data_IF_118164396556
#
_entry.id   IF_118164396556
#
_cell.length_a   1.000
_cell.length_b   1.000
_cell.length_c   1.000
_cell.angle_alpha   90.00
_cell.angle_beta   90.00
_cell.angle_gamma   90.00
#
_symmetry.space_group_name_H-M   'P 1'
#
loop_
_entity.id
_entity.type
_entity.pdbx_description
1 polymer ?
#
# COMPACT_ATOMS: atom_id res chain seq x y z
N UNK A 1 31.56 81.90 14.12
CA UNK A 1 32.35 80.84 14.80
C UNK A 1 31.78 79.63 14.63
N UNK A 2 32.75 78.73 13.50
CA UNK A 2 32.32 77.28 12.76
C UNK A 2 30.64 76.72 12.45
N UNK A 3 30.73 76.82 10.93
CA UNK A 3 31.54 75.34 10.34
C UNK A 3 30.42 74.03 10.56
N UNK A 4 29.48 73.32 10.45
CA UNK A 4 30.08 72.78 8.81
C UNK A 4 29.03 71.53 8.15
N UNK A 5 29.15 72.17 6.91
CA UNK A 5 28.64 71.30 5.64
C UNK A 5 27.19 70.47 5.66
N UNK A 6 26.81 71.23 4.26
CA UNK A 6 26.04 70.07 3.53
C UNK A 6 26.84 69.70 2.91
N UNK A 7 26.44 67.68 2.54
CA UNK A 7 27.05 67.38 1.24
C UNK A 7 26.31 65.94 1.30
N UNK A 8 25.58 65.54 0.26
CA UNK A 8 25.16 63.90 0.37
C UNK A 8 24.35 63.67 -0.65
N UNK A 9 24.99 63.65 -1.91
CA UNK A 9 23.88 64.22 -3.58
C UNK A 9 24.25 62.07 -3.51
N UNK A 10 22.98 61.58 -4.22
CA UNK A 10 22.77 60.37 -4.99
C UNK A 10 23.71 59.31 -5.36
N UNK A 11 23.32 57.86 -4.50
CA UNK A 11 23.64 57.02 -5.72
C UNK A 11 22.35 55.47 -5.09
N UNK A 12 22.19 55.15 -6.03
CA UNK A 12 21.10 53.94 -6.25
C UNK A 12 21.36 52.42 -5.81
N UNK A 13 20.61 51.93 -5.48
CA UNK A 13 21.14 50.34 -5.23
C UNK A 13 22.02 49.50 -5.92
N UNK A 14 22.73 48.74 -5.27
CA UNK A 14 23.65 47.70 -5.97
C UNK A 14 22.99 46.25 -5.81
N UNK A 15 22.44 45.92 -7.16
CA UNK A 15 21.67 44.69 -7.90
C UNK A 15 22.88 43.42 -8.10
N UNK A 16 23.66 42.90 -6.55
CA UNK A 16 24.51 41.84 -7.00
C UNK A 16 23.53 41.04 -7.38
N UNK A 17 23.80 40.41 -8.92
CA UNK A 17 23.32 39.11 -9.28
C UNK A 17 24.20 37.99 -9.19
N UNK A 18 23.26 37.00 -9.52
CA UNK A 18 23.74 35.31 -9.56
C UNK A 18 24.96 34.50 -8.98
N UNK A 19 24.49 33.86 -8.58
CA UNK A 19 24.63 32.30 -9.30
C UNK A 19 23.98 31.37 -8.85
N UNK A 20 23.60 30.57 -9.25
CA UNK A 20 22.74 29.07 -8.82
C UNK A 20 23.42 28.03 -8.23
N UNK A 21 23.44 27.86 -7.53
CA UNK A 21 23.44 26.28 -7.25
C UNK A 21 22.33 25.18 -6.64
N UNK A 22 22.23 24.56 -7.65
CA UNK A 22 21.42 23.69 -7.68
C UNK A 22 21.97 22.44 -7.06
N UNK A 23 21.47 22.31 -5.82
CA UNK A 23 21.69 21.00 -5.24
C UNK A 23 20.67 20.35 -5.15
N UNK A 24 20.19 19.51 -6.06
CA UNK A 24 19.43 18.04 -6.33
C UNK A 24 19.77 17.16 -4.58
N UNK A 25 18.90 17.02 -4.05
CA UNK A 25 18.52 16.11 -3.02
C UNK A 25 17.38 15.63 -3.16
N UNK A 26 17.24 14.32 -3.85
CA UNK A 26 15.45 14.15 -4.57
C UNK A 26 15.05 13.06 -2.69
N UNK A 27 14.52 13.91 -2.65
CA UNK A 27 13.12 13.68 -1.25
C UNK A 27 12.33 12.98 -2.19
N UNK A 28 12.41 11.73 -2.38
CA UNK A 28 11.59 10.45 -2.66
C UNK A 28 11.54 9.81 -1.24
N UNK A 29 11.26 10.53 -0.56
CA UNK A 29 10.03 9.55 1.00
C UNK A 29 8.90 9.22 -0.37
N UNK A 30 8.60 7.98 -0.57
CA UNK A 30 7.80 7.37 -1.25
C UNK A 30 6.28 7.90 0.42
N UNK A 31 6.12 8.18 0.29
CA UNK A 31 4.31 8.46 1.69
C UNK A 31 3.85 7.52 0.82
N UNK A 32 3.94 6.05 1.70
CA UNK A 32 3.23 4.95 1.10
C UNK A 32 2.27 5.12 2.36
N UNK A 33 0.85 5.39 2.61
CA UNK A 33 0.32 5.65 3.52
C UNK A 33 0.66 4.79 4.43
N UNK A 34 1.43 5.11 5.90
CA UNK A 34 1.57 3.92 7.04
C UNK A 34 -0.08 3.94 7.36
N UNK A 35 -0.63 2.59 7.78
CA UNK A 35 -1.67 2.32 8.07
C UNK A 35 -1.63 2.16 8.89
N UNK A 36 -1.25 2.41 10.17
CA UNK A 36 -1.30 2.49 11.76
C UNK A 36 -1.59 3.62 12.38
N UNK A 37 -1.88 4.76 12.10
CA UNK A 37 -2.46 6.02 12.78
C UNK A 37 -3.48 6.61 12.14
N UNK A 38 -4.55 6.36 12.60
CA UNK A 38 -5.85 7.08 13.11
C UNK A 38 -6.74 6.52 14.15
N UNK A 39 -6.73 6.74 15.24
CA UNK A 39 -7.55 6.67 16.67
C UNK A 39 -8.38 7.32 16.56
N UNK A 40 -8.57 8.68 15.39
CA UNK A 40 -9.64 9.74 15.94
C UNK A 40 -10.72 9.55 14.59
N UNK A 41 -11.59 9.50 15.35
CA UNK A 41 -13.39 9.55 14.83
C UNK A 41 -13.33 10.57 13.53
N UNK A 42 -13.18 10.71 12.40
CA UNK A 42 -13.80 11.52 11.40
C UNK A 42 -13.46 11.02 10.03
N UNK A 43 -14.31 10.31 9.52
CA UNK A 43 -14.85 9.84 8.37
C UNK A 43 -13.72 9.58 7.31
N UNK A 44 -12.81 8.35 7.45
CA UNK A 44 -12.86 7.89 6.31
C UNK A 44 -13.84 7.01 5.27
N UNK A 45 -13.99 7.99 4.23
CA UNK A 45 -14.33 7.11 3.21
C UNK A 45 -14.88 5.95 3.22
N UNK A 46 -16.08 5.37 2.99
CA UNK A 46 -15.95 3.82 3.00
C UNK A 46 -15.18 3.19 2.16
N UNK A 47 -14.86 4.28 0.74
CA UNK A 47 -14.08 3.54 -0.32
C UNK A 47 -12.71 2.93 0.03
N UNK A 48 -11.83 3.64 1.03
CA UNK A 48 -10.50 3.16 1.32
C UNK A 48 -10.75 2.39 2.31
N UNK A 49 -11.82 2.27 3.20
CA UNK A 49 -11.78 0.96 4.22
C UNK A 49 -11.78 -0.28 3.10
N UNK A 50 -12.36 -0.32 2.19
CA UNK A 50 -12.74 -1.48 1.42
C UNK A 50 -12.10 -1.92 -0.21
N UNK A 51 -10.75 -1.16 -0.16
CA UNK A 51 -9.45 -1.17 -1.19
C UNK A 51 -9.46 -2.79 -1.30
N UNK A 52 -9.31 -3.71 -0.78
CA UNK A 52 -9.30 -5.45 -0.74
C UNK A 52 -10.49 -6.10 -0.67
N UNK A 53 -11.48 -5.63 -1.63
CA UNK A 53 -13.16 -5.84 -1.28
C UNK A 53 -13.20 -6.75 0.25
N UNK A 54 -12.80 -6.18 1.47
CA UNK A 54 -12.78 -6.86 2.69
C UNK A 54 -14.42 -6.68 3.14
N UNK A 55 -15.19 -5.85 2.71
CA UNK A 55 -16.34 -5.66 3.03
C UNK A 55 -17.51 -7.15 2.13
N UNK A 56 -17.40 -6.86 0.85
CA UNK A 56 -17.92 -8.36 0.08
C UNK A 56 -17.78 -9.80 0.39
N UNK A 57 -16.48 -10.14 1.24
CA UNK A 57 -15.93 -10.98 1.68
C UNK A 57 -16.54 -11.10 3.19
N UNK A 58 -16.93 -10.07 3.36
CA UNK A 58 -17.06 -10.06 5.05
C UNK A 58 -19.23 -10.39 5.01
N UNK A 59 -19.66 -9.77 3.90
CA UNK A 59 -20.93 -10.03 3.68
C UNK A 59 -21.39 -11.01 3.41
N UNK A 60 -20.14 -12.11 2.36
CA UNK A 60 -20.61 -13.27 1.59
C UNK A 60 -20.81 -12.95 0.27
N UNK A 61 -20.32 -11.81 -0.19
CA UNK A 61 -20.87 -11.10 -1.35
C UNK A 61 -19.82 -11.29 -2.35
N UNK A 62 -19.34 -12.98 -2.57
CA UNK A 62 -18.12 -13.13 -3.65
C UNK A 62 -17.77 -12.93 -4.66
N UNK A 63 -19.34 -13.16 -5.59
CA UNK A 63 -19.27 -12.54 -6.89
C UNK A 63 -18.37 -10.91 -7.00
N UNK A 64 -18.92 -9.61 -6.45
CA UNK A 64 -18.61 -8.64 -6.38
C UNK A 64 -17.45 -8.47 -5.67
N UNK A 65 -16.98 -9.69 -4.68
CA UNK A 65 -15.13 -9.51 -4.51
C UNK A 65 -14.09 -9.82 -5.35
N UNK A 66 -14.48 -10.91 -6.54
CA UNK A 66 -14.08 -11.49 -6.79
C UNK A 66 -14.11 -10.32 -7.95
N UNK A 67 -14.87 -9.80 -8.55
CA UNK A 67 -15.08 -8.40 -9.84
C UNK A 67 -13.96 -7.78 -9.22
N UNK A 68 -13.64 -7.02 -8.07
CA UNK A 68 -12.97 -6.10 -7.76
C UNK A 68 -11.47 -6.67 -7.71
N UNK A 69 -11.64 -7.63 -6.94
CA UNK A 69 -9.97 -8.23 -7.38
C UNK A 69 -9.19 -8.70 -7.99
N UNK A 70 -10.21 -8.98 -9.41
CA UNK A 70 -9.79 -9.02 -10.68
C UNK A 70 -9.38 -7.90 -11.71
N UNK A 71 -10.04 -6.54 -11.01
CA UNK A 71 -10.07 -5.28 -11.58
C UNK A 71 -7.93 -5.24 -11.84
N UNK A 72 -7.92 -5.31 -12.69
CA UNK A 72 -6.17 -4.67 -13.02
C UNK A 72 -5.90 -3.33 -13.17
N UNK A 73 -6.66 -2.57 -13.09
CA UNK A 73 -6.34 -1.27 -12.86
C UNK A 73 -6.37 -1.17 -11.81
N UNK A 74 -6.77 -1.69 -10.68
CA UNK A 74 -7.40 -1.35 -9.24
C UNK A 74 -5.66 -1.87 -8.66
N UNK A 75 -5.16 -3.26 -9.20
CA UNK A 75 -4.07 -3.17 -8.20
C UNK A 75 -2.61 -3.70 -9.08
N UNK A 76 -1.31 -4.02 -8.23
CA UNK A 76 -0.44 -4.16 -8.91
C UNK A 76 -0.80 -5.72 -8.74
N UNK A 77 -0.36 -6.57 -10.03
CA UNK A 77 -0.51 -8.13 -9.95
C UNK A 77 0.08 -8.65 -9.31
N UNK A 78 1.26 -8.42 -8.53
CA UNK A 78 1.62 -8.97 -7.34
C UNK A 78 1.37 -7.81 -5.84
N UNK A 79 0.59 -8.01 -5.69
CA UNK A 79 -0.25 -7.39 -4.41
C UNK A 79 -0.74 -8.38 -3.74
N UNK A 80 0.07 -8.83 -2.34
CA UNK A 80 -0.17 -10.37 -1.97
C UNK A 80 -1.18 -9.83 -0.97
N UNK A 81 -1.93 -8.61 -0.75
CA UNK A 81 -2.93 -8.39 0.15
C UNK A 81 -3.78 -8.95 -0.97
N UNK A 82 -4.33 -8.19 -1.97
CA UNK A 82 -5.04 -8.52 -3.14
C UNK A 82 -5.19 -10.02 -3.67
N UNK A 83 -4.10 -10.96 -4.47
CA UNK A 83 -3.87 -12.19 -3.90
C UNK A 83 -4.78 -12.96 -3.03
N UNK A 84 -4.20 -12.50 -1.91
CA UNK A 84 -4.62 -14.09 -0.29
C UNK A 84 -6.05 -13.32 -0.71
N UNK A 85 -6.56 -12.24 -0.64
CA UNK A 85 -8.24 -12.05 -0.79
C UNK A 85 -9.10 -12.96 -2.00
N UNK A 86 -8.70 -12.62 -3.15
CA UNK A 86 -8.91 -13.67 -4.34
C UNK A 86 -8.48 -14.77 -4.45
N UNK A 87 -7.64 -15.01 -3.20
CA UNK A 87 -7.48 -16.73 -3.27
C UNK A 87 -8.79 -17.39 -2.21
N UNK A 88 -8.74 -16.84 -1.27
CA UNK A 88 -9.94 -16.33 -0.22
C UNK A 88 -11.27 -17.00 -1.07
N UNK A 89 -11.69 -15.60 -2.03
CA UNK A 89 -12.71 -15.90 -2.65
C UNK A 89 -12.97 -16.92 -3.45
N UNK A 90 -12.14 -17.27 -4.29
CA UNK A 90 -11.84 -18.50 -4.64
C UNK A 90 -11.98 -20.00 -4.42
N UNK A 91 -11.55 -19.74 -3.15
CA UNK A 91 -11.57 -21.33 -2.17
C UNK A 91 -13.04 -21.23 -1.58
N UNK A 92 -13.79 -20.37 -0.93
CA UNK A 92 -15.04 -19.92 -0.51
C UNK A 92 -16.18 -20.35 -1.93
N UNK A 93 -15.76 -20.07 -3.42
CA UNK A 93 -16.85 -20.90 -4.23
C UNK A 93 -16.35 -21.74 -5.07
N UNK A 94 -15.34 -22.90 -4.36
CA UNK A 94 -15.33 -23.94 -4.88
C UNK A 94 -14.19 -24.42 -6.10
N UNK A 95 -13.35 -22.97 -6.19
CA UNK A 95 -12.53 -22.92 -7.35
C UNK A 95 -11.07 -23.53 -6.47
N UNK A 96 -10.85 -24.48 -5.81
CA UNK A 96 -9.98 -25.00 -5.41
C UNK A 96 -7.85 -24.83 -5.86
N UNK A 97 -8.01 -25.51 -7.11
CA UNK A 97 -7.09 -25.59 -8.07
C UNK A 97 -6.59 -23.88 -8.49
N UNK A 98 -7.39 -22.87 -8.49
CA UNK A 98 -7.11 -21.44 -9.04
C UNK A 98 -6.73 -21.07 -7.77
N UNK A 99 -7.54 -21.30 -6.36
CA UNK A 99 -7.12 -20.69 -4.90
C UNK A 99 -5.69 -21.01 -4.84
N UNK A 100 -5.10 -22.51 -5.23
CA UNK A 100 -3.95 -22.94 -4.77
C UNK A 100 -2.72 -22.00 -5.40
N UNK A 101 -3.27 -22.30 -6.99
CA UNK A 101 -2.34 -21.34 -7.83
C UNK A 101 -1.99 -19.99 -7.02
N UNK A 102 -3.19 -19.41 -6.54
CA UNK A 102 -2.67 -17.69 -5.90
C UNK A 102 -2.11 -18.08 -4.55
N UNK A 103 -2.16 -18.90 -3.81
CA UNK A 103 -1.38 -19.39 -2.32
C UNK A 103 0.16 -19.05 -2.33
N UNK A 104 -0.27 -20.39 -3.66
CA UNK A 104 1.64 -20.42 -3.96
C UNK A 104 2.29 -19.56 -4.77
N UNK A 105 1.52 -18.76 -5.36
CA UNK A 105 1.97 -17.29 -5.77
C UNK A 105 2.51 -16.46 -5.03
N UNK A 106 1.46 -16.30 -4.05
CA UNK A 106 1.91 -14.88 -2.86
C UNK A 106 3.59 -15.87 -2.09
N UNK A 107 3.36 -17.36 -1.53
CA UNK A 107 4.84 -17.99 -1.30
C UNK A 107 6.07 -17.19 -1.91
N UNK A 108 6.13 -17.00 -3.15
CA UNK A 108 6.79 -16.81 -3.72
C UNK A 108 7.31 -15.36 -4.06
N UNK A 109 6.49 -14.80 -3.61
CA UNK A 109 6.67 -13.01 -3.62
C UNK A 109 8.07 -12.61 -2.51
N UNK A 110 8.69 -11.37 -2.96
CA UNK A 110 9.80 -11.38 -2.32
C UNK A 110 9.01 -10.45 -0.60
N UNK A 111 8.07 -9.54 -1.02
CA UNK A 111 6.91 -8.96 0.31
C UNK A 111 6.68 -9.97 1.10
N UNK A 112 6.86 -10.07 2.32
CA UNK A 112 5.58 -10.78 3.26
C UNK A 112 5.16 -9.41 4.65
N UNK A 113 4.15 -8.84 3.78
CA UNK A 113 3.37 -8.16 5.00
C UNK A 113 2.52 -8.72 5.80
N UNK A 114 2.01 -7.90 6.76
CA UNK A 114 0.60 -8.72 7.95
C UNK A 114 -0.73 -8.05 7.18
N UNK A 115 -1.18 -9.06 7.58
CA UNK A 115 -2.63 -8.97 7.69
C UNK A 115 -3.07 -9.02 8.55
N UNK A 116 -4.34 -8.20 8.92
CA UNK A 116 -4.70 -7.81 10.20
C UNK A 116 -6.17 -8.75 10.27
N UNK A 117 -5.81 -10.11 11.62
CA UNK A 117 -7.30 -10.48 11.41
C UNK A 117 -8.51 -10.05 12.68
N UNK A 118 -9.53 -10.83 12.63
CA UNK A 118 -10.24 -10.57 13.16
C UNK A 118 -10.13 -10.71 14.78
N UNK A 119 -9.06 -11.55 15.54
CA UNK A 119 -8.82 -11.62 16.38
C UNK A 119 -7.76 -10.44 16.88
N UNK A 120 -7.39 -9.38 16.13
CA UNK A 120 -6.96 -8.17 16.52
C UNK A 120 -5.27 -8.39 16.40
N UNK A 121 -4.57 -9.55 16.18
CA UNK A 121 -3.47 -9.81 15.84
C UNK A 121 -3.31 -9.60 14.35
N UNK A 122 -2.01 -9.05 13.33
CA UNK A 122 -1.15 -9.21 12.27
C UNK A 122 -0.61 -10.67 12.02
N UNK A 123 -1.03 -11.39 11.18
CA UNK A 123 -0.35 -12.62 10.93
C UNK A 123 0.14 -12.45 9.14
N UNK A 124 1.51 -13.11 9.10
CA UNK A 124 1.95 -12.54 7.80
C UNK A 124 1.29 -13.31 6.79
N UNK A 125 1.23 -12.67 5.35
CA UNK A 125 0.70 -13.27 4.27
C UNK A 125 0.91 -14.38 3.75
N UNK A 126 2.45 -14.65 4.16
CA UNK A 126 3.05 -15.89 3.81
C UNK A 126 2.61 -16.77 4.36
N UNK A 127 2.47 -16.95 5.30
CA UNK A 127 1.68 -17.93 7.11
C UNK A 127 0.26 -18.01 6.45
N UNK A 128 -0.58 -16.98 6.38
CA UNK A 128 -1.90 -17.33 5.35
C UNK A 128 -1.78 -18.04 4.46
N UNK A 129 -0.98 -17.83 3.63
CA UNK A 129 -1.28 -18.46 2.27
C UNK A 129 -0.68 -19.46 2.57
N UNK A 130 0.75 -20.27 3.26
CA UNK A 130 0.96 -21.56 3.49
C UNK A 130 -0.42 -22.70 4.23
N UNK A 131 -0.87 -22.24 5.22
CA UNK A 131 -2.16 -22.90 6.38
C UNK A 131 -2.84 -22.84 5.02
N UNK A 132 -3.66 -22.24 4.13
CA UNK A 132 -4.52 -22.42 3.42
C UNK A 132 -4.57 -23.21 2.40
N UNK A 133 -3.13 -23.40 1.79
CA UNK A 133 -2.61 -23.80 0.57
C UNK A 133 -2.92 -25.20 1.21
N UNK A 134 -2.19 -25.63 2.67
CA UNK A 134 -1.73 -26.89 3.19
C UNK A 134 -3.68 -27.41 3.10
N UNK A 135 -4.59 -26.78 3.85
CA UNK A 135 -5.73 -27.40 3.86
C UNK A 135 -6.52 -27.71 2.41
N UNK A 136 -6.31 -27.06 1.08
CA UNK A 136 -7.23 -27.48 -0.28
C UNK A 136 -6.11 -28.27 -0.83
N UNK A 137 -4.93 -28.13 -0.58
CA UNK A 137 -3.71 -29.05 -1.28
C UNK A 137 -2.99 -29.66 -0.50
N UNK A 138 -3.08 -30.78 0.24
CA UNK A 138 -2.27 -31.40 1.44
C UNK A 138 -1.00 -32.31 0.05
N UNK A 139 -1.21 -32.78 -0.70
CA UNK A 139 0.13 -32.99 -1.85
C UNK A 139 1.15 -32.01 -1.82
N UNK A 140 0.54 -30.45 -1.86
CA UNK A 140 1.75 -29.53 -2.02
C UNK A 140 3.24 -29.36 -1.05
N UNK A 141 2.59 -30.01 0.08
CA UNK A 141 3.50 -30.32 0.61
C UNK A 141 4.69 -31.35 1.09
N UNK A 142 4.64 -32.43 0.35
CA UNK A 142 5.44 -33.29 -0.08
C UNK A 142 6.67 -33.09 -0.91
N UNK A 143 8.00 -32.65 -0.73
CA UNK A 143 9.14 -32.67 -1.32
C UNK A 143 9.83 -33.63 -2.48
N UNK A 144 9.83 -32.58 -3.23
CA UNK A 144 9.87 -33.81 -4.75
C UNK A 144 11.25 -34.58 -4.58
#
# INVERSE_FOLDING_TARGET
MRTTKISGLLARPVILGLSIASLAACATVSDAPDYHASRNAALIEPATADHYAMKDILLGDFNQAEQRLRNTEAYDENDPYRLINLALVLQKTGRMEEAAALYRRVLELEQNPRAGLASGYGQSVKDIAGKALASIDPESNEPK
#
